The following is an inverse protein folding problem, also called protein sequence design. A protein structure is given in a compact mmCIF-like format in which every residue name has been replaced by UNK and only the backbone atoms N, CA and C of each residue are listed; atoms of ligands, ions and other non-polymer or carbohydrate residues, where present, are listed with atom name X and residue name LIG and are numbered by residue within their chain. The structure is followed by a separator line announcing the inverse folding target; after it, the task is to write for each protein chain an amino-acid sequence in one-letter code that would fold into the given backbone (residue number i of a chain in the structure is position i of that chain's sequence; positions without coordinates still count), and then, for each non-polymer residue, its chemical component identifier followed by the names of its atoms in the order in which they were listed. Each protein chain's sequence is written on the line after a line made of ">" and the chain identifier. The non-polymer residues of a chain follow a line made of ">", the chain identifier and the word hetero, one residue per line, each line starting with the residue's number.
data_IF_647358397425
#
_entry.id   IF_647358397425
#
_cell.length_a   1.000
_cell.length_b   1.000
_cell.length_c   1.000
_cell.angle_alpha   90.00
_cell.angle_beta   90.00
_cell.angle_gamma   90.00
#
_symmetry.space_group_name_H-M   'P 1'
#
loop_
_entity.id
_entity.type
_entity.pdbx_description
1 polymer ?
#
# COMPACT_ATOMS: atom_id res chain seq x y z
N UNK A 1 -38.30 -20.37 27.42
CA UNK A 1 -38.51 -20.89 26.70
C UNK A 1 -36.93 -21.42 26.22
N UNK A 2 -36.39 -22.30 26.82
CA UNK A 2 -35.41 -22.97 26.04
C UNK A 2 -35.15 -23.43 24.93
N UNK A 3 -33.50 -23.57 24.66
CA UNK A 3 -33.51 -24.12 23.62
C UNK A 3 -32.93 -26.05 23.61
N UNK A 4 -33.50 -26.00 22.53
CA UNK A 4 -33.31 -27.66 22.94
C UNK A 4 -31.88 -27.95 21.91
N UNK A 5 -31.00 -28.63 22.71
CA UNK A 5 -29.82 -29.40 22.07
C UNK A 5 -30.18 -30.68 21.60
N UNK A 6 -29.68 -30.93 20.54
CA UNK A 6 -29.78 -32.51 19.84
C UNK A 6 -28.26 -32.92 20.43
N UNK A 7 -28.70 -34.38 20.94
CA UNK A 7 -27.93 -35.40 20.98
C UNK A 7 -28.21 -36.08 20.28
N UNK A 8 -27.14 -36.38 19.59
CA UNK A 8 -26.31 -37.24 18.25
C UNK A 8 -25.16 -37.47 17.86
N UNK A 9 -24.84 -38.84 18.45
CA UNK A 9 -23.61 -39.90 18.30
C UNK A 9 -21.96 -39.41 18.24
N UNK A 10 -21.37 -39.52 19.54
CA UNK A 10 -20.00 -39.00 19.77
C UNK A 10 -19.06 -40.27 18.96
N UNK A 11 -18.89 -40.09 17.47
CA UNK A 11 -18.25 -40.92 16.82
C UNK A 11 -17.55 -39.79 15.71
N UNK A 12 -18.09 -38.65 15.53
CA UNK A 12 -17.25 -38.22 14.75
C UNK A 12 -16.98 -36.74 15.03
N UNK A 13 -16.27 -36.13 16.19
CA UNK A 13 -15.84 -34.94 16.56
C UNK A 13 -15.03 -35.01 16.05
N UNK A 14 -14.46 -34.06 15.04
CA UNK A 14 -13.64 -33.36 14.33
C UNK A 14 -12.41 -33.07 15.59
N UNK A 15 -11.04 -33.35 15.27
CA UNK A 15 -10.08 -33.65 15.68
C UNK A 15 -9.62 -32.54 16.39
N UNK A 16 -10.10 -31.82 17.98
CA UNK A 16 -9.55 -30.54 18.08
C UNK A 16 -8.15 -30.26 18.14
N UNK A 17 -7.23 -30.88 17.26
CA UNK A 17 -5.49 -30.76 17.37
C UNK A 17 -5.11 -31.05 15.86
N UNK A 18 -6.44 -30.74 14.99
CA UNK A 18 -6.19 -30.34 13.26
C UNK A 18 -5.16 -29.35 13.41
N UNK A 19 -3.81 -29.58 12.26
CA UNK A 19 -2.76 -29.04 12.39
C UNK A 19 -3.43 -27.46 12.05
N UNK A 20 -2.18 -26.44 12.28
CA UNK A 20 -3.23 -25.00 12.27
C UNK A 20 -2.63 -24.95 10.96
N UNK A 21 -3.27 -24.96 10.00
CA UNK A 21 -3.20 -24.78 8.65
C UNK A 21 -2.00 -23.40 7.80
N UNK A 22 -1.12 -23.24 7.69
CA UNK A 22 -0.34 -22.24 7.42
C UNK A 22 -0.10 -21.81 6.20
N UNK A 23 -0.90 -20.67 5.55
CA UNK A 23 -1.01 -20.28 3.83
C UNK A 23 0.74 -19.69 3.72
N UNK A 24 1.04 -19.83 3.17
CA UNK A 24 2.49 -18.90 2.10
C UNK A 24 1.81 -18.00 1.43
N UNK A 25 2.41 -16.70 2.21
CA UNK A 25 2.18 -15.79 1.55
C UNK A 25 2.39 -15.43 -0.66
N UNK A 26 3.27 -16.46 -0.66
CA UNK A 26 3.96 -17.27 -2.18
C UNK A 26 4.59 -18.38 -2.17
N UNK A 27 4.79 -18.41 -3.47
CA UNK A 27 5.34 -19.79 -3.54
C UNK A 27 6.32 -19.96 -4.90
N UNK A 28 6.79 -20.41 -5.12
CA UNK A 28 7.59 -21.14 -6.07
C UNK A 28 7.32 -21.92 -7.20
N UNK A 29 7.39 -21.68 -8.50
CA UNK A 29 7.40 -22.70 -9.33
C UNK A 29 7.66 -22.71 -10.68
N UNK A 30 8.14 -24.04 -11.33
CA UNK A 30 9.16 -24.03 -12.91
C UNK A 30 7.82 -23.34 -13.68
N UNK A 31 8.71 -22.22 -14.35
CA UNK A 31 7.95 -21.43 -15.83
C UNK A 31 8.87 -21.89 -16.82
N UNK A 32 7.78 -21.69 -18.15
CA UNK A 32 8.58 -21.60 -19.54
C UNK A 32 8.28 -19.97 -19.75
N UNK A 33 9.76 -19.80 -20.05
CA UNK A 33 9.57 -18.40 -20.26
C UNK A 33 10.39 -18.34 -21.98
N UNK A 34 9.27 -17.61 -23.00
CA UNK A 34 9.24 -17.46 -24.15
C UNK A 34 10.03 -16.03 -24.43
N UNK A 35 10.95 -15.77 -25.24
CA UNK A 35 11.04 -14.75 -26.29
C UNK A 35 10.71 -15.03 -27.80
N UNK A 36 10.84 -14.21 -28.79
CA UNK A 36 10.82 -14.17 -30.14
C UNK A 36 10.72 -15.79 -30.78
N UNK A 37 12.38 -16.11 -29.76
CA UNK A 37 13.30 -16.71 -30.77
C UNK A 37 13.95 -18.04 -29.62
N UNK A 38 13.73 -17.94 -28.37
CA UNK A 38 13.96 -19.00 -27.36
C UNK A 38 13.28 -19.67 -26.43
N UNK A 39 12.70 -20.42 -26.12
CA UNK A 39 12.39 -21.27 -24.69
C UNK A 39 13.20 -21.36 -23.59
N UNK A 40 13.12 -21.17 -22.26
CA UNK A 40 14.03 -21.42 -21.38
C UNK A 40 12.86 -21.69 -20.04
N UNK A 41 13.41 -22.47 -19.23
CA UNK A 41 12.72 -23.12 -18.18
C UNK A 41 13.69 -22.29 -17.13
N UNK A 42 12.78 -21.83 -15.90
CA UNK A 42 13.27 -21.11 -14.55
C UNK A 42 12.58 -21.32 -13.79
N UNK A 43 12.79 -20.88 -12.68
CA UNK A 43 11.73 -20.50 -11.25
C UNK A 43 11.11 -19.08 -11.28
N UNK A 44 10.05 -19.13 -10.80
CA UNK A 44 9.44 -17.83 -10.62
C UNK A 44 8.89 -18.06 -9.10
N UNK A 45 8.64 -16.78 -8.92
CA UNK A 45 7.82 -16.73 -7.56
C UNK A 45 6.12 -15.74 -7.82
N UNK A 46 5.27 -16.60 -6.97
CA UNK A 46 3.67 -16.52 -7.17
C UNK A 46 3.47 -15.80 -6.17
N UNK A 47 2.44 -14.90 -6.18
CA UNK A 47 1.82 -13.92 -4.70
C UNK A 47 0.65 -14.92 -4.52
N UNK A 48 0.26 -15.77 -3.34
CA UNK A 48 -0.58 -16.29 -3.18
C UNK A 48 -1.86 -15.44 -2.86
N UNK A 49 -2.73 -16.13 -3.47
CA UNK A 49 -4.30 -15.65 -3.42
C UNK A 49 -5.24 -16.46 -2.40
N UNK A 50 -5.97 -16.15 -0.91
CA UNK A 50 -6.31 -17.32 -0.53
C UNK A 50 -7.44 -17.00 0.03
N UNK A 51 -8.93 -17.71 0.23
CA UNK A 51 -10.11 -17.03 0.57
C UNK A 51 -9.73 -16.83 1.91
N UNK A 52 -10.10 -15.29 2.35
CA UNK A 52 -10.01 -15.52 3.75
C UNK A 52 -11.53 -14.54 4.14
N UNK A 53 -12.42 -15.66 5.04
CA UNK A 53 -13.87 -14.97 5.84
C UNK A 53 -13.85 -14.73 7.01
N UNK A 54 -14.49 -13.06 6.97
CA UNK A 54 -14.49 -12.62 7.75
C UNK A 54 -16.31 -12.84 8.99
N UNK A 55 -15.55 -14.17 10.28
CA UNK A 55 -16.59 -13.95 10.53
C UNK A 55 -16.65 -12.97 12.39
N UNK A 56 -17.61 -12.41 12.12
CA UNK A 56 -18.09 -11.42 13.55
C UNK A 56 -19.02 -12.52 14.50
N UNK A 57 -18.24 -12.59 15.30
CA UNK A 57 -19.59 -13.40 16.52
C UNK A 57 -20.17 -14.58 15.80
N UNK A 58 -18.94 -15.44 15.32
CA UNK A 58 -19.39 -16.63 14.60
C UNK A 58 -20.72 -16.93 13.76
N UNK A 59 -20.72 -15.30 12.91
CA UNK A 59 -21.31 -15.21 11.55
C UNK A 59 -20.22 -14.96 10.64
N UNK A 60 -20.36 -16.18 9.60
CA UNK A 60 -19.58 -15.26 8.45
C UNK A 60 -20.24 -14.34 7.62
N UNK A 61 -19.03 -12.77 7.36
CA UNK A 61 -19.97 -11.55 6.88
C UNK A 61 -19.62 -12.13 5.53
N UNK A 62 -18.57 -12.04 5.20
CA UNK A 62 -17.89 -11.73 3.79
C UNK A 62 -16.82 -12.66 3.67
N UNK A 63 -16.61 -13.19 2.58
CA UNK A 63 -14.82 -13.86 1.92
C UNK A 63 -14.63 -13.32 0.68
N UNK A 64 -13.27 -12.62 1.43
CA UNK A 64 -12.58 -12.03 0.34
C UNK A 64 -11.13 -12.69 -0.15
N UNK A 65 -10.92 -12.48 -1.53
CA UNK A 65 -9.43 -12.98 -1.72
C UNK A 65 -8.30 -11.97 -1.30
N UNK A 66 -7.28 -12.33 -0.76
CA UNK A 66 -6.33 -12.18 -0.33
C UNK A 66 -5.05 -12.51 0.39
N UNK A 67 -4.13 -11.82 0.07
CA UNK A 67 -3.06 -12.37 0.48
C UNK A 67 -2.70 -12.44 1.85
N UNK A 68 -2.24 -14.40 2.20
CA UNK A 68 -2.32 -14.07 3.68
C UNK A 68 -1.04 -13.74 4.66
N UNK A 69 -1.35 -12.19 4.99
CA UNK A 69 -0.03 -11.58 5.71
C UNK A 69 -1.12 -10.19 6.17
N UNK A 70 -0.62 -9.97 7.40
CA UNK A 70 -1.20 -8.80 8.49
C UNK A 70 -2.56 -9.40 8.39
N UNK A 71 -3.19 -10.23 8.68
CA UNK A 71 -4.57 -10.06 8.52
C UNK A 71 -5.66 -10.00 9.45
N UNK A 72 -4.70 -9.78 10.90
CA UNK A 72 -5.44 -8.53 12.16
C UNK A 72 -5.67 -7.39 11.82
N UNK A 73 -4.57 -6.89 10.30
CA UNK A 73 -4.72 -5.19 10.03
C UNK A 73 -5.90 -5.36 9.18
N UNK A 74 -5.52 -6.34 8.47
CA UNK A 74 -7.33 -6.73 7.22
C UNK A 74 -8.24 -6.31 7.84
N UNK A 75 -8.44 -7.04 9.04
CA UNK A 75 -9.72 -7.31 9.75
C UNK A 75 -9.71 -6.03 10.53
N UNK A 76 -9.29 -5.62 10.74
CA UNK A 76 -9.15 -4.12 11.42
C UNK A 76 -9.92 -2.96 10.03
N UNK A 77 -8.91 -2.77 9.33
CA UNK A 77 -9.24 -2.33 8.62
C UNK A 77 -10.33 -2.22 7.55
N UNK A 78 -10.69 -3.66 7.63
CA UNK A 78 -12.05 -3.80 6.57
C UNK A 78 -13.24 -3.10 7.91
N UNK A 79 -13.28 -4.00 8.67
CA UNK A 79 -14.47 -3.74 9.57
C UNK A 79 -14.66 -2.13 9.75
N UNK A 80 -13.44 -0.74 10.25
CA UNK A 80 -13.56 0.65 10.12
C UNK A 80 -14.00 0.92 8.55
N UNK A 81 -13.28 0.59 7.58
CA UNK A 81 -13.95 1.11 6.10
C UNK A 81 -15.32 0.75 5.98
N UNK A 82 -15.56 -0.13 5.88
CA UNK A 82 -17.00 -1.05 5.69
C UNK A 82 -17.75 -0.43 6.76
N UNK A 83 -17.91 0.32 8.10
CA UNK A 83 -18.35 1.12 9.34
C UNK A 83 -19.33 -0.49 9.34
N UNK A 84 -18.47 -1.43 9.89
CA UNK A 84 -18.78 -2.34 10.82
C UNK A 84 -18.76 -1.75 12.10
N UNK A 85 -17.78 -1.40 12.72
CA UNK A 85 -16.80 -0.70 13.87
C UNK A 85 -16.82 0.87 13.45
N UNK A 86 -17.25 1.76 14.42
CA UNK A 86 -16.95 2.49 14.57
C UNK A 86 -15.66 3.45 15.37
N UNK A 87 -15.42 2.62 16.26
CA UNK A 87 -13.67 2.50 16.71
C UNK A 87 -13.78 0.91 16.68
N UNK A 88 -12.13 1.38 17.01
CA UNK A 88 -11.05 0.34 17.35
C UNK A 88 -11.46 -0.14 18.66
N UNK A 89 -12.11 -0.12 19.28
CA UNK A 89 -12.07 -0.29 20.75
C UNK A 89 -13.06 -1.25 20.83
N UNK A 90 -14.00 -1.06 19.56
CA UNK A 90 -15.26 -2.30 19.69
C UNK A 90 -14.95 -3.42 19.07
N UNK A 91 -13.42 -3.68 18.41
CA UNK A 91 -13.17 -5.04 18.23
C UNK A 91 -12.84 -5.35 19.30
N UNK A 92 -13.15 -6.52 20.22
CA UNK A 92 -12.69 -6.77 21.61
C UNK A 92 -11.71 -8.44 21.27
N UNK A 93 -12.02 -9.16 20.04
CA UNK A 93 -11.45 -10.35 19.85
C UNK A 93 -10.52 -10.46 18.79
N UNK A 94 -9.40 -10.90 17.83
CA UNK A 94 -9.58 -11.03 16.30
C UNK A 94 -8.06 -12.21 16.10
N UNK A 95 -8.94 -13.46 15.62
CA UNK A 95 -7.63 -14.68 15.46
C UNK A 95 -8.07 -15.06 14.26
N UNK A 96 -6.84 -15.07 13.38
CA UNK A 96 -7.17 -15.50 12.33
C UNK A 96 -6.74 -17.35 12.42
N UNK A 97 -7.65 -18.14 11.84
CA UNK A 97 -7.27 -19.21 12.15
C UNK A 97 -7.23 -19.86 10.44
N UNK A 98 -6.21 -20.96 10.39
CA UNK A 98 -6.08 -21.47 9.11
C UNK A 98 -7.08 -23.21 8.88
N UNK A 99 -8.27 -22.59 7.83
CA UNK A 99 -8.96 -24.30 7.22
C UNK A 99 -8.28 -24.37 6.00
N UNK A 100 -8.84 -25.69 6.08
CA UNK A 100 -8.75 -26.87 4.43
C UNK A 100 -8.80 -25.75 2.98
N UNK A 101 -10.17 -24.86 3.67
CA UNK A 101 -10.94 -24.26 2.46
C UNK A 101 -9.83 -22.51 2.37
N UNK A 102 -8.98 -22.16 3.13
CA UNK A 102 -8.50 -21.52 2.97
C UNK A 102 -8.37 -20.39 4.57
N UNK A 103 -8.72 -19.43 4.90
CA UNK A 103 -8.46 -19.14 6.42
C UNK A 103 -10.22 -18.54 6.94
N UNK A 104 -10.14 -18.47 8.58
CA UNK A 104 -11.03 -17.53 8.77
C UNK A 104 -10.65 -16.97 9.45
N UNK A 105 -10.86 -15.12 9.82
CA UNK A 105 -10.47 -14.16 10.71
C UNK A 105 -11.76 -14.16 11.93
N UNK A 106 -11.60 -14.52 12.80
CA UNK A 106 -12.78 -15.09 13.69
C UNK A 106 -12.86 -13.61 14.93
N UNK A 107 -13.74 -13.19 14.93
CA UNK A 107 -13.58 -11.58 15.55
C UNK A 107 -14.72 -11.50 16.65
N UNK A 108 -14.63 -11.28 17.41
CA UNK A 108 -15.52 -10.42 18.95
C UNK A 108 -15.78 -9.33 18.53
N UNK A 109 -16.93 -9.01 18.11
CA UNK A 109 -17.26 -7.58 18.39
C UNK A 109 -18.48 -7.49 19.35
N UNK A 110 -18.44 -5.85 19.98
CA UNK A 110 -19.43 -5.54 20.88
C UNK A 110 -21.46 -5.71 20.77
N UNK A 111 -21.60 -5.91 21.42
CA UNK A 111 -23.10 -6.58 21.18
C UNK A 111 -23.70 -5.83 20.33
N UNK A 112 -23.87 -4.39 20.15
CA UNK A 112 -24.72 -3.78 19.42
C UNK A 112 -24.23 -3.74 18.00
N UNK A 113 -22.77 -3.32 17.91
CA UNK A 113 -22.24 -4.08 16.84
C UNK A 113 -22.83 -4.81 15.72
N UNK A 114 -22.70 -6.14 16.55
CA UNK A 114 -23.22 -7.19 16.35
C UNK A 114 -24.63 -7.61 16.05
N UNK A 115 -25.53 -6.75 16.18
CA UNK A 115 -27.02 -6.11 16.20
C UNK A 115 -26.75 -5.72 14.96
N UNK A 116 -26.86 -4.51 14.81
CA UNK A 116 -26.42 -3.68 13.45
C UNK A 116 -26.14 -4.67 12.45
N UNK A 117 -25.43 -5.20 12.21
CA UNK A 117 -24.91 -6.48 11.62
C UNK A 117 -25.62 -7.15 10.84
N UNK A 118 -26.20 -7.97 11.67
CA UNK A 118 -27.84 -9.03 11.67
C UNK A 118 -28.75 -7.91 11.02
N UNK A 119 -29.34 -7.09 11.68
CA UNK A 119 -29.79 -6.02 11.17
C UNK A 119 -30.35 -5.94 9.40
N UNK A 120 -28.42 -5.48 9.28
CA UNK A 120 -27.85 -5.07 7.69
C UNK A 120 -28.48 -6.03 7.00
N UNK A 121 -27.74 -7.41 7.47
CA UNK A 121 -27.95 -8.56 6.67
C UNK A 121 -29.13 -8.93 6.04
N UNK A 122 -30.14 -8.75 7.49
CA UNK A 122 -31.76 -9.37 6.60
C UNK A 122 -32.60 -8.40 5.70
N UNK A 123 -31.67 -7.21 6.24
CA UNK A 123 -32.22 -6.39 4.74
C UNK A 123 -31.35 -6.79 3.32
N UNK A 124 -30.31 -7.23 3.46
CA UNK A 124 -29.57 -7.64 2.13
C UNK A 124 -29.40 -8.93 2.16
N UNK A 125 -30.70 -9.76 2.58
CA UNK A 125 -30.77 -10.93 1.93
C UNK A 125 -31.04 -11.16 0.54
N UNK A 126 -29.64 -11.34 -0.22
CA UNK A 126 -29.93 -11.65 -1.72
C UNK A 126 -28.76 -11.33 -3.13
N UNK A 127 -27.40 -11.99 -2.45
CA UNK A 127 -26.15 -12.22 -3.44
C UNK A 127 -25.35 -11.10 -2.83
N UNK A 128 -23.92 -11.32 -3.77
CA UNK A 128 -22.64 -11.61 -3.69
C UNK A 128 -21.30 -10.91 -3.74
N UNK A 129 -20.86 -11.04 -2.64
CA UNK A 129 -19.30 -11.42 -3.49
C UNK A 129 -18.56 -10.67 -3.62
N UNK A 130 -18.66 -8.81 -4.49
CA UNK A 130 -17.91 -8.00 -5.06
C UNK A 130 -17.86 -6.63 -4.51
N UNK A 131 -17.67 -6.33 -3.37
CA UNK A 131 -18.09 -5.12 -3.20
C UNK A 131 -19.36 -4.00 -3.50
N UNK A 132 -19.86 -4.54 -4.46
CA UNK A 132 -20.98 -3.57 -5.29
C UNK A 132 -21.70 -4.21 -5.68
N UNK A 133 -21.65 -5.66 -6.35
CA UNK A 133 -22.26 -6.55 -6.82
C UNK A 133 -23.35 -7.23 -5.76
N UNK A 134 -24.28 -6.13 -4.99
CA UNK A 134 -25.17 -6.53 -4.34
C UNK A 134 -26.47 -5.57 -3.71
N UNK A 135 -25.98 -4.55 -4.27
CA UNK A 135 -26.63 -2.90 -3.49
C UNK A 135 -27.60 -2.85 -3.99
N UNK A 136 -28.74 -3.36 -3.53
CA UNK A 136 -30.09 -2.95 -3.66
C UNK A 136 -30.50 -1.38 -4.03
N UNK A 137 -30.55 -0.89 -3.72
CA UNK A 137 -30.23 0.88 -4.21
C UNK A 137 -29.26 1.63 -4.36
N UNK A 138 -29.19 2.45 -5.08
CA UNK A 138 -28.48 3.49 -5.07
C UNK A 138 -28.33 4.36 -3.75
N UNK A 139 -29.04 4.42 -3.07
CA UNK A 139 -28.92 4.90 -1.77
C UNK A 139 -28.34 3.98 -0.72
N UNK A 140 -28.34 2.90 -1.14
CA UNK A 140 -27.15 1.70 -0.06
C UNK A 140 -25.59 2.18 -0.51
N UNK A 141 -25.78 2.49 -1.76
CA UNK A 141 -24.03 2.99 -1.91
C UNK A 141 -23.15 3.92 -1.81
N UNK A 142 -24.68 4.94 -0.75
CA UNK A 142 -24.06 6.38 -0.14
C UNK A 142 -23.95 6.25 1.30
N UNK A 143 -22.81 5.80 1.59
CA UNK A 143 -22.64 6.20 3.56
C UNK A 143 -22.42 7.53 3.22
N UNK A 144 -22.48 8.09 4.15
CA UNK A 144 -22.52 9.58 4.71
C UNK A 144 -21.49 9.87 4.52
N UNK A 145 -21.19 11.37 3.57
CA UNK A 145 -19.74 11.45 3.37
C UNK A 145 -19.20 12.14 4.52
N UNK A 146 -18.13 12.05 5.22
CA UNK A 146 -18.04 12.34 6.69
C UNK A 146 -16.53 13.70 5.93
N UNK A 147 -17.15 14.78 6.45
CA UNK A 147 -15.74 15.97 5.57
C UNK A 147 -14.44 15.75 6.47
N UNK A 148 -13.49 16.05 5.63
CA UNK A 148 -12.16 15.79 6.43
C UNK A 148 -11.42 17.37 6.64
N UNK A 149 -11.41 17.43 8.17
CA UNK A 149 -11.31 18.55 8.37
C UNK A 149 -9.97 19.15 8.66
N UNK A 150 -8.89 18.60 8.36
CA UNK A 150 -7.66 18.97 8.49
C UNK A 150 -7.02 18.09 7.34
N UNK A 151 -5.66 18.39 6.90
CA UNK A 151 -4.76 17.56 6.19
C UNK A 151 -2.94 18.39 6.26
N UNK A 152 -3.06 17.42 6.11
CA UNK A 152 -1.47 17.60 5.85
C UNK A 152 -0.87 18.37 4.51
N UNK A 153 0.01 19.17 4.69
CA UNK A 153 0.39 20.09 3.11
C UNK A 153 1.87 19.93 2.84
N UNK A 154 2.05 18.62 2.10
CA UNK A 154 3.65 18.28 1.68
C UNK A 154 3.82 19.09 1.18
N UNK A 155 5.22 19.57 0.61
CA UNK A 155 5.47 19.53 -0.60
C UNK A 155 5.52 18.93 -1.54
N UNK A 156 5.26 19.26 -2.88
CA UNK A 156 4.95 18.49 -3.95
C UNK A 156 6.99 17.63 -4.17
N UNK A 157 7.56 18.03 -4.03
CA UNK A 157 8.98 17.21 -3.38
C UNK A 157 8.78 15.73 -2.45
N UNK A 158 8.14 16.01 -1.63
CA UNK A 158 8.07 15.00 -0.81
C UNK A 158 7.47 14.29 -1.34
N UNK A 159 6.13 14.40 -1.90
CA UNK A 159 5.37 13.14 -2.66
C UNK A 159 6.19 12.82 -3.58
N UNK A 160 6.76 13.00 -4.41
CA UNK A 160 7.81 12.82 -5.56
C UNK A 160 8.82 11.71 -4.79
N UNK A 161 9.10 12.48 -4.47
CA UNK A 161 10.45 11.32 -3.01
C UNK A 161 9.78 10.31 -2.80
N UNK A 162 8.82 10.07 -1.64
CA UNK A 162 8.05 9.27 -1.59
C UNK A 162 7.15 8.13 -2.43
N UNK A 163 7.32 8.54 -3.40
CA UNK A 163 6.66 7.63 -4.69
C UNK A 163 7.90 6.84 -4.92
N UNK A 164 8.95 7.14 -5.38
CA UNK A 164 10.13 7.07 -5.92
C UNK A 164 10.71 5.74 -5.01
N UNK A 165 10.85 6.24 -3.38
CA UNK A 165 11.29 5.24 -2.47
C UNK A 165 10.14 4.20 -2.24
N UNK A 166 8.78 3.96 -2.55
CA UNK A 166 7.91 3.12 -2.20
C UNK A 166 8.40 1.65 -2.15
N UNK A 167 8.75 1.21 -3.91
CA UNK A 167 9.28 0.06 -4.25
C UNK A 167 10.27 -0.46 -3.31
N UNK A 168 11.27 0.01 -2.80
CA UNK A 168 12.06 -0.41 -1.50
C UNK A 168 11.44 -1.25 -0.27
N UNK A 169 10.11 -0.65 -0.22
CA UNK A 169 9.15 -1.01 1.08
C UNK A 169 7.95 -2.14 0.53
N UNK A 170 7.63 -2.56 -0.78
CA UNK A 170 6.91 -3.45 -0.99
C UNK A 170 8.04 -4.46 -1.68
N UNK A 171 7.88 -5.98 -0.61
CA UNK A 171 8.65 -7.30 -0.75
C UNK A 171 8.00 -7.87 -1.37
N UNK A 172 6.56 -8.02 -1.78
CA UNK A 172 6.23 -9.13 -2.10
C UNK A 172 5.89 -8.53 -3.81
N UNK A 173 5.79 -7.35 -3.98
CA UNK A 173 5.52 -6.82 -5.27
C UNK A 173 7.54 -7.65 -6.08
N UNK A 174 8.34 -6.53 -5.22
CA UNK A 174 9.48 -6.83 -5.59
C UNK A 174 9.61 -8.81 -5.92
N UNK A 175 9.13 -9.72 -4.91
CA UNK A 175 9.77 -10.97 -5.45
C UNK A 175 8.27 -11.61 -6.28
N UNK A 176 7.14 -11.31 -6.42
CA UNK A 176 6.07 -11.83 -7.76
C UNK A 176 6.31 -10.79 -8.57
N UNK A 177 5.88 -9.48 -8.79
CA UNK A 177 5.27 -8.33 -9.50
C UNK A 177 3.94 -8.64 -9.06
N UNK A 178 2.97 -9.22 -8.40
CA UNK A 178 1.39 -9.42 -8.23
C UNK A 178 1.16 -8.45 -7.11
N UNK A 179 1.67 -8.13 -6.56
CA UNK A 179 1.33 -7.57 -5.35
C UNK A 179 0.61 -5.95 -5.39
N UNK A 180 -0.37 -5.42 -4.96
CA UNK A 180 -0.60 -3.85 -4.43
C UNK A 180 -0.28 -3.49 -3.33
N UNK A 181 0.56 -2.22 -3.31
CA UNK A 181 0.45 -1.65 -1.69
C UNK A 181 -0.07 -0.06 -1.46
N UNK A 182 -0.64 0.13 -0.30
CA UNK A 182 -1.33 1.29 0.34
C UNK A 182 -0.05 1.68 1.51
N UNK A 183 0.52 3.20 1.58
CA UNK A 183 1.60 3.24 2.56
C UNK A 183 1.10 4.59 3.21
N UNK A 184 1.61 4.51 4.40
CA UNK A 184 1.57 5.65 4.82
C UNK A 184 2.94 6.56 4.73
N UNK A 185 2.61 7.47 4.55
CA UNK A 185 4.27 8.87 4.31
C UNK A 185 3.44 9.62 5.51
N UNK A 186 4.80 10.58 6.19
CA UNK A 186 4.32 11.92 6.65
C UNK A 186 4.63 12.94 5.66
N UNK A 187 4.62 14.09 6.12
CA UNK A 187 4.53 15.27 5.88
C UNK A 187 5.71 15.91 5.22
N UNK A 188 6.94 15.01 5.34
CA UNK A 188 8.23 15.31 4.88
C UNK A 188 8.55 14.53 3.48
N UNK A 189 7.55 13.20 3.61
CA UNK A 189 7.85 12.35 2.26
C UNK A 189 8.92 10.82 2.89
N UNK A 190 9.03 10.89 4.06
CA UNK A 190 9.69 9.58 4.87
C UNK A 190 8.67 8.39 4.74
N UNK A 191 8.75 7.62 4.69
CA UNK A 191 7.46 6.26 4.34
C UNK A 191 7.48 5.77 5.83
N UNK A 192 6.63 6.00 6.34
CA UNK A 192 6.26 5.34 7.72
C UNK A 192 5.83 4.01 7.50
N UNK A 193 5.07 3.31 7.28
CA UNK A 193 4.71 1.90 6.81
C UNK A 193 3.68 1.65 5.56
N UNK A 194 3.81 0.42 5.65
CA UNK A 194 3.85 -0.25 3.73
C UNK A 194 3.13 -1.58 4.48
N UNK A 195 1.58 -1.59 3.59
CA UNK A 195 1.31 -2.86 3.73
C UNK A 195 0.89 -3.20 1.97
N UNK A 196 0.99 -4.67 1.76
CA UNK A 196 0.69 -5.41 0.21
C UNK A 196 -0.48 -6.41 0.34
N UNK A 197 -1.12 -6.73 -0.68
CA UNK A 197 -1.72 -7.49 -0.87
C UNK A 197 -2.57 -7.73 -2.54
N UNK A 198 -2.68 -8.61 -3.05
CA UNK A 198 -3.16 -9.12 -4.74
C UNK A 198 -3.97 -7.70 -4.99
N UNK A 199 -5.11 -7.59 -3.63
CA UNK A 199 -6.49 -7.06 -3.87
C UNK A 199 -5.95 -5.23 -3.31
N UNK A 200 -5.83 -4.17 -4.33
CA UNK A 200 -5.85 -2.83 -3.43
C UNK A 200 -6.70 -2.46 -2.72
N UNK A 201 -8.02 -3.17 -2.53
CA UNK A 201 -8.82 -2.61 -1.44
C UNK A 201 -8.15 -3.25 -0.29
N UNK A 202 -7.48 -4.37 -0.39
CA UNK A 202 -7.53 -4.77 1.48
C UNK A 202 -6.00 -4.75 1.20
N UNK A 203 -5.10 -4.32 0.33
CA UNK A 203 -3.87 -3.25 0.97
C UNK A 203 -3.97 -2.03 1.60
N UNK A 204 -4.87 -1.63 1.18
CA UNK A 204 -5.42 -0.18 1.94
C UNK A 204 -6.35 -0.89 3.49
N UNK A 205 -7.04 -1.38 3.26
CA UNK A 205 -7.40 -2.28 4.55
C UNK A 205 -6.63 -2.09 5.65
N UNK A 206 -5.48 -3.11 5.24
CA UNK A 206 -4.37 -3.83 5.94
C UNK A 206 -3.56 -2.23 6.36
N UNK A 207 -3.28 -1.26 5.85
CA UNK A 207 -3.28 0.50 6.14
C UNK A 207 -3.53 0.65 7.58
N UNK A 208 -5.06 0.89 6.65
CA UNK A 208 -6.05 1.73 8.10
C UNK A 208 -6.14 0.88 9.23
N UNK A 209 -5.95 -0.59 9.17
CA UNK A 209 -6.15 -1.30 10.65
C UNK A 209 -4.65 -1.60 10.88
N UNK A 210 -4.02 -1.59 10.71
CA UNK A 210 -2.22 -1.24 11.14
C UNK A 210 -1.98 0.21 11.70
N UNK A 211 -2.35 1.31 10.74
CA UNK A 211 -2.22 2.75 11.73
C UNK A 211 -3.02 3.23 12.45
N UNK A 212 -4.48 2.37 12.46
CA UNK A 212 -5.29 2.71 13.90
C UNK A 212 -5.18 1.90 15.33
N UNK A 213 -4.18 0.54 14.96
CA UNK A 213 -3.68 0.08 16.09
C UNK A 213 -2.52 0.66 16.83
N UNK A 214 -1.86 1.60 15.72
CA UNK A 214 -0.96 2.02 16.25
C UNK A 214 -0.95 3.54 16.44
N UNK A 215 -2.25 4.00 16.70
CA UNK A 215 -2.91 5.32 17.03
C UNK A 215 -2.54 6.59 16.34
N UNK A 216 -2.40 6.44 15.11
CA UNK A 216 -1.44 7.70 14.30
C UNK A 216 -3.00 9.02 14.25
N UNK A 217 -1.91 10.17 13.58
CA UNK A 217 -2.77 11.33 13.69
C UNK A 217 -2.79 11.36 12.06
N UNK A 218 -4.53 11.11 11.16
CA UNK A 218 -4.32 11.42 10.23
C UNK A 218 -4.18 12.78 9.91
N UNK A 219 -3.75 13.92 9.58
CA UNK A 219 -3.69 14.77 9.75
C UNK A 219 -2.28 15.42 9.24
N UNK A 220 -0.89 14.53 10.13
CA UNK A 220 0.24 14.52 10.01
C UNK A 220 1.35 13.78 8.85
N UNK A 221 0.06 13.58 7.63
CA UNK A 221 0.83 12.66 7.03
C UNK A 221 -0.36 12.42 5.63
N UNK A 222 -0.07 11.19 4.91
CA UNK A 222 -0.92 10.78 3.35
C UNK A 222 -0.73 9.70 3.06
N UNK A 223 -1.54 8.81 2.26
CA UNK A 223 -1.69 8.05 2.20
C UNK A 223 -1.04 7.99 0.26
N UNK A 224 -0.15 7.14 -0.01
CA UNK A 224 0.04 6.35 -1.19
C UNK A 224 -0.52 5.42 -1.77
N UNK A 225 -1.15 5.30 -2.88
CA UNK A 225 -1.47 3.69 -3.00
C UNK A 225 -0.96 3.24 -4.75
N UNK A 226 -0.43 2.39 -5.00
CA UNK A 226 -0.11 1.62 -6.25
C UNK A 226 -1.03 1.35 -7.13
N UNK A 227 -2.43 1.63 -6.94
CA UNK A 227 -3.39 1.37 -7.30
C UNK A 227 -3.86 2.57 -8.27
N UNK A 228 -5.04 2.13 -9.14
CA UNK A 228 -6.51 3.21 -9.57
C UNK A 228 -6.83 3.66 -7.90
N UNK A 229 -7.21 4.71 -7.92
CA UNK A 229 -8.05 5.11 -6.94
C UNK A 229 -9.35 5.52 -7.56
N UNK A 230 -10.29 4.55 -7.04
CA UNK A 230 -11.44 4.28 -7.22
C UNK A 230 -12.44 4.70 -6.19
N UNK A 231 -13.95 4.92 -6.29
CA UNK A 231 -14.76 5.48 -5.12
C UNK A 231 -14.59 4.98 -3.63
N UNK A 232 -14.30 3.76 -4.06
CA UNK A 232 -13.79 3.20 -2.56
C UNK A 232 -12.91 3.67 -1.78
N UNK A 233 -12.15 3.78 -2.15
CA UNK A 233 -10.47 3.93 -2.30
C UNK A 233 -10.47 5.52 -1.36
N UNK A 234 -11.09 6.08 -2.21
CA UNK A 234 -11.15 7.43 -1.59
C UNK A 234 -12.17 7.66 -0.26
N UNK A 235 -13.61 6.46 -0.67
CA UNK A 235 -14.04 6.39 0.88
C UNK A 235 -13.61 6.05 2.19
N UNK A 236 -12.41 5.08 1.95
CA UNK A 236 -12.15 4.10 3.14
C UNK A 236 -10.86 5.28 3.83
N UNK A 237 -10.31 5.77 2.64
CA UNK A 237 -8.91 6.71 3.09
C UNK A 237 -9.97 8.10 3.79
N UNK A 238 -10.86 8.12 3.33
CA UNK A 238 -11.78 9.41 4.10
C UNK A 238 -12.63 9.16 5.36
N UNK A 239 -13.08 7.78 5.44
CA UNK A 239 -13.28 7.30 6.50
C UNK A 239 -12.08 7.24 7.84
N UNK A 240 -11.21 6.87 7.63
CA UNK A 240 -9.95 6.74 7.87
C UNK A 240 -9.40 8.34 8.70
N UNK A 241 -9.98 9.04 8.44
CA UNK A 241 -9.92 10.47 8.63
C UNK A 241 -8.96 11.24 7.53
N UNK A 242 -8.11 10.44 6.53
CA UNK A 242 -6.82 11.20 6.03
C UNK A 242 -7.37 12.31 5.09
N UNK A 243 -6.59 13.31 4.86
CA UNK A 243 -7.03 14.66 3.61
C UNK A 243 -6.17 14.44 2.41
N UNK A 244 -5.34 13.29 2.65
CA UNK A 244 -4.59 13.52 1.26
C UNK A 244 -4.16 12.24 0.85
N UNK A 245 -4.85 11.76 -0.65
CA UNK A 245 -4.70 10.25 -1.07
C UNK A 245 -4.17 10.17 -2.32
N UNK A 246 -2.90 9.72 -2.50
CA UNK A 246 -2.16 9.68 -3.90
C UNK A 246 -2.21 8.27 -4.49
N UNK A 247 -2.70 8.85 -5.51
CA UNK A 247 -2.82 7.30 -6.61
C UNK A 247 -1.51 7.37 -7.53
N UNK A 248 -0.63 6.30 -7.83
CA UNK A 248 0.47 6.18 -8.90
C UNK A 248 -0.58 6.09 -10.31
N UNK A 249 -1.78 5.88 -10.39
CA UNK A 249 -2.10 5.50 -11.60
C UNK A 249 -3.73 6.33 -11.51
N UNK A 250 -4.70 6.06 -12.48
CA UNK A 250 -6.11 6.89 -12.77
C UNK A 250 -6.74 7.21 -11.72
N UNK A 251 -7.61 8.51 -11.26
CA UNK A 251 -8.74 8.07 -10.08
C UNK A 251 -9.59 7.88 -11.26
N UNK A 252 -10.76 7.54 -10.55
CA UNK A 252 -12.48 7.66 -11.52
C UNK A 252 -12.85 8.63 -10.91
N UNK A 253 -13.76 9.24 -12.64
CA UNK A 253 -14.94 10.50 -11.87
C UNK A 253 -15.68 10.52 -10.65
N UNK A 254 -15.92 9.11 -10.35
CA UNK A 254 -16.42 8.77 -8.96
C UNK A 254 -15.99 9.32 -8.00
N UNK A 255 -14.65 9.01 -8.21
CA UNK A 255 -13.84 9.20 -6.65
C UNK A 255 -13.25 11.07 -6.82
N UNK A 256 -13.26 11.47 -7.56
CA UNK A 256 -12.98 12.65 -7.75
C UNK A 256 -14.04 13.70 -7.12
N UNK A 257 -15.51 13.42 -7.65
CA UNK A 257 -16.36 13.56 -6.72
C UNK A 257 -16.78 13.13 -5.38
N UNK A 258 -16.49 12.17 -4.49
CA UNK A 258 -16.28 11.84 -3.32
C UNK A 258 -15.34 12.66 -3.21
N UNK A 259 -14.09 13.00 -2.99
CA UNK A 259 -13.50 13.52 -2.72
C UNK A 259 -13.42 15.02 -2.71
N UNK A 260 -13.84 15.60 -3.48
CA UNK A 260 -14.49 17.24 -3.51
C UNK A 260 -15.51 17.41 -1.96
N UNK A 261 -16.36 16.06 -2.38
CA UNK A 261 -17.57 16.67 -1.84
C UNK A 261 -17.27 16.50 -0.02
N UNK A 262 -16.05 15.55 0.27
CA UNK A 262 -15.18 15.32 1.39
C UNK A 262 -13.93 16.35 1.99
N UNK A 263 -13.85 17.19 1.12
CA UNK A 263 -12.55 18.34 1.21
C UNK A 263 -11.31 17.37 1.47
N UNK A 264 -11.54 16.41 0.76
CA UNK A 264 -9.71 15.20 0.83
C UNK A 264 -9.27 15.71 -0.57
N UNK A 265 -7.99 16.43 -0.63
CA UNK A 265 -7.16 16.57 -1.33
C UNK A 265 -6.85 15.21 -2.09
N UNK A 266 -7.04 14.74 -3.58
CA UNK A 266 -7.14 13.71 -4.37
C UNK A 266 -5.90 14.02 -5.53
N UNK A 267 -4.60 13.09 -5.52
CA UNK A 267 -3.35 13.09 -6.32
C UNK A 267 -3.41 11.83 -7.16
N UNK A 268 -3.68 11.59 -8.84
CA UNK A 268 -3.42 10.82 -9.57
C UNK A 268 -2.20 10.87 -10.79
N UNK A 269 -1.94 10.15 -10.85
CA UNK A 269 -0.90 9.95 -11.96
C UNK A 269 0.35 10.31 -11.57
N UNK A 270 0.70 10.23 -10.28
CA UNK A 270 2.17 10.56 -9.36
C UNK A 270 3.05 9.12 -9.88
N UNK A 271 3.74 9.87 -10.68
CA UNK A 271 5.04 9.50 -11.34
C UNK A 271 6.68 9.65 -11.41
N UNK A 272 7.33 9.98 -10.77
CA UNK A 272 9.00 10.46 -10.87
C UNK A 272 8.28 11.73 -10.28
N UNK A 273 8.72 12.56 -11.02
CA UNK A 273 8.35 14.50 -10.63
C UNK A 273 7.05 14.87 -11.05
N UNK A 274 6.21 14.07 -11.31
CA UNK A 274 5.17 14.28 -12.28
C UNK A 274 4.09 13.92 -11.47
N UNK A 275 2.77 14.79 -11.26
CA UNK A 275 1.43 14.38 -10.33
C UNK A 275 0.31 15.16 -11.11
N UNK A 276 -0.78 14.59 -11.01
CA UNK A 276 -2.01 15.57 -11.27
C UNK A 276 -2.61 15.65 -9.88
N UNK A 277 -3.33 16.55 -9.74
CA UNK A 277 -3.86 17.33 -8.62
C UNK A 277 -5.48 17.66 -9.09
N UNK A 278 -6.26 16.33 -8.62
CA UNK A 278 -8.01 16.38 -9.16
C UNK A 278 -8.65 17.60 -8.12
N UNK A 279 -8.31 17.73 -7.10
CA UNK A 279 -9.46 18.20 -6.08
C UNK A 279 -8.47 18.89 -5.17
N UNK A 280 -8.85 20.12 -4.65
CA UNK A 280 -8.45 20.85 -3.38
C UNK A 280 -6.41 21.33 -3.29
N UNK A 281 -6.02 22.12 -4.54
CA UNK A 281 -4.36 22.02 -4.74
C UNK A 281 -3.85 22.47 -4.18
N UNK A 282 -4.24 23.51 -3.29
CA UNK A 282 -3.64 24.35 -2.43
C UNK A 282 -3.16 23.29 -1.06
N UNK A 283 -3.64 22.32 -0.97
CA UNK A 283 -2.74 21.41 0.61
C UNK A 283 -1.81 20.53 -0.17
N UNK A 284 -1.24 21.10 -1.48
CA UNK A 284 0.03 20.86 -1.89
C UNK A 284 1.06 21.83 -2.72
N UNK A 285 2.24 22.19 -1.28
CA UNK A 285 3.28 23.40 -1.92
C UNK A 285 4.08 23.01 -3.11
N UNK A 286 3.76 23.49 -3.93
CA UNK A 286 4.90 24.21 -4.95
C UNK A 286 6.17 24.92 -4.25
N UNK A 287 7.25 24.07 -4.53
CA UNK A 287 8.34 24.80 -4.33
C UNK A 287 8.48 26.29 -4.93
N UNK A 288 8.46 27.12 -4.44
CA UNK A 288 8.55 28.62 -5.32
C UNK A 288 9.96 28.48 -5.85
N UNK A 289 10.50 28.81 -6.63
CA UNK A 289 11.61 29.43 -7.39
C UNK A 289 13.19 28.17 -7.21
N UNK A 290 13.28 27.57 -7.98
CA UNK A 290 14.85 26.40 -7.58
C UNK A 290 14.20 25.14 -7.03
N UNK A 291 14.46 23.81 -8.25
CA UNK A 291 14.97 22.80 -7.58
C UNK A 291 16.09 23.10 -7.11
N UNK A 292 16.46 23.52 -5.95
CA UNK A 292 17.78 23.47 -4.92
C UNK A 292 17.54 21.81 -4.48
N UNK A 293 18.51 20.79 -5.88
CA UNK A 293 18.43 19.92 -5.23
C UNK A 293 19.07 19.35 -4.23
N UNK A 294 18.42 19.24 -3.05
CA UNK A 294 19.15 19.58 -1.97
C UNK A 294 19.92 18.37 -1.41
N UNK A 295 21.25 18.65 -1.72
CA UNK A 295 22.06 17.08 -1.74
C UNK A 295 21.89 16.00 -0.30
N UNK A 296 21.56 17.50 0.49
CA UNK A 296 21.40 17.09 2.11
C UNK A 296 20.39 15.53 2.19
N UNK A 297 19.19 16.02 1.81
CA UNK A 297 18.11 15.17 1.47
C UNK A 297 18.44 14.37 0.27
N UNK A 298 18.64 14.16 -0.70
CA UNK A 298 19.38 12.99 -1.48
C UNK A 298 20.35 12.27 -0.94
N UNK A 299 20.79 12.74 -0.22
CA UNK A 299 22.50 11.95 1.09
C UNK A 299 21.31 11.07 1.97
N UNK A 300 20.20 11.68 2.38
CA UNK A 300 19.53 10.52 3.38
C UNK A 300 18.61 10.29 2.81
N UNK A 301 18.12 9.94 1.64
CA UNK A 301 17.44 8.62 0.96
C UNK A 301 18.03 7.97 0.55
N UNK A 302 19.12 7.84 0.15
CA UNK A 302 20.47 7.19 -0.20
C UNK A 302 20.78 6.38 0.46
N UNK A 303 20.77 6.53 1.82
CA UNK A 303 21.13 6.28 2.90
C UNK A 303 19.98 5.28 3.25
N UNK A 304 18.83 5.79 3.35
CA UNK A 304 17.50 5.33 3.83
C UNK A 304 17.39 3.59 2.89
N UNK A 305 17.82 3.71 1.49
CA UNK A 305 17.90 2.69 0.83
C UNK A 305 19.18 1.58 1.31
N UNK A 306 20.34 2.27 1.33
CA UNK A 306 21.41 1.65 2.12
C UNK A 306 20.90 0.92 2.92
N UNK A 307 20.83 1.54 4.28
CA UNK A 307 20.14 1.03 5.44
C UNK A 307 19.44 0.01 5.35
N UNK A 308 18.57 -0.76 4.64
CA UNK A 308 17.28 -1.32 4.29
C UNK A 308 18.38 -2.59 3.68
N UNK A 309 19.47 -2.27 3.11
CA UNK A 309 20.05 -3.80 2.40
C UNK A 309 21.04 -3.91 3.15
N UNK A 310 21.72 -3.00 3.95
CA UNK A 310 22.70 -3.27 5.13
C UNK A 310 22.73 -4.80 5.93
N UNK A 311 21.47 -4.71 5.97
CA UNK A 311 21.33 -5.97 6.94
C UNK A 311 21.35 -7.34 5.62
N UNK A 312 21.80 -7.37 4.34
CA UNK A 312 22.17 -8.63 3.88
C UNK A 312 23.49 -9.13 4.38
N UNK A 313 23.73 -10.23 4.10
CA UNK A 313 25.23 -11.02 4.46
C UNK A 313 26.20 -10.89 3.51
N UNK A 314 25.63 -10.93 2.00
CA UNK A 314 26.46 -10.46 0.81
C UNK A 314 26.93 -9.02 0.65
N UNK A 315 27.64 -7.87 1.09
CA UNK A 315 27.74 -6.77 0.79
C UNK A 315 27.65 -6.62 -0.38
N UNK A 316 28.55 -7.29 -1.73
CA UNK A 316 28.46 -7.18 -3.00
C UNK A 316 27.13 -6.98 -3.51
N UNK A 317 26.30 -8.15 -3.19
CA UNK A 317 25.06 -8.34 -3.99
C UNK A 317 24.10 -7.10 -3.22
N UNK A 318 23.82 -6.65 -1.95
CA UNK A 318 23.30 -5.52 -1.61
C UNK A 318 24.09 -4.33 -2.31
N UNK A 319 24.86 -3.61 -2.29
CA UNK A 319 25.54 -2.70 -3.61
C UNK A 319 24.74 -2.65 -4.31
N UNK A 320 24.59 -3.95 -5.66
CA UNK A 320 24.30 -3.85 -6.62
C UNK A 320 22.98 -3.56 -7.03
N UNK A 321 22.53 -4.39 -6.01
CA UNK A 321 21.13 -3.90 -5.75
C UNK A 321 20.56 -2.68 -5.85
N UNK A 322 21.27 -2.30 -4.74
CA UNK A 322 21.31 -0.34 -4.35
C UNK A 322 21.59 0.24 -5.53
N UNK A 323 22.25 0.52 -6.22
CA UNK A 323 22.59 0.52 -7.51
C UNK A 323 21.77 0.85 -8.61
N UNK A 324 21.16 -0.98 -8.91
CA UNK A 324 19.92 -1.00 -9.57
C UNK A 324 18.82 -0.26 -9.40
N UNK A 325 18.62 0.04 -7.92
CA UNK A 325 17.29 0.83 -7.63
C UNK A 325 17.30 2.14 -8.30
N UNK A 326 18.64 2.64 -7.45
CA UNK A 326 18.78 4.48 -8.03
C UNK A 326 18.64 4.42 -9.39
N UNK A 327 19.24 3.33 -10.23
CA UNK A 327 19.00 3.42 -11.71
C UNK A 327 17.51 3.37 -12.60
N UNK A 328 16.59 2.71 -11.77
CA UNK A 328 15.25 1.93 -12.35
C UNK A 328 14.49 3.10 -11.58
N UNK A 329 14.47 3.69 -10.22
CA UNK A 329 13.62 4.45 -9.76
C UNK A 329 13.74 5.98 -9.36
N UNK A 330 15.02 6.30 -9.28
CA UNK A 330 15.10 7.78 -9.76
C UNK A 330 15.53 8.41 -10.55
N UNK A 331 15.12 9.73 -10.31
CA UNK A 331 15.31 11.00 -11.73
C UNK A 331 16.53 10.92 -12.39
N UNK A 332 16.88 10.99 -13.46
CA UNK A 332 18.36 11.10 -14.41
C UNK A 332 18.87 11.99 -13.74
N UNK A 333 18.22 13.74 -13.03
CA UNK A 333 18.63 14.42 -12.42
C UNK A 333 19.72 13.78 -11.18
N UNK A 334 18.38 13.10 -10.53
CA UNK A 334 18.81 13.30 -8.90
C UNK A 334 20.16 12.49 -8.83
N UNK A 335 20.10 11.32 -10.31
CA UNK A 335 21.63 10.10 -10.16
C UNK A 335 23.15 11.01 -10.78
N UNK A 336 22.21 12.21 -11.36
CA UNK A 336 23.68 12.91 -11.82
C UNK A 336 24.13 14.13 -10.72
N UNK A 337 23.44 14.38 -9.83
CA UNK A 337 23.66 14.84 -8.85
C UNK A 337 24.05 14.11 -7.85
N UNK A 338 24.16 13.15 -7.53
CA UNK A 338 24.75 12.42 -6.43
C UNK A 338 26.02 11.94 -6.92
N UNK A 339 25.97 11.41 -8.37
CA UNK A 339 27.27 10.76 -9.15
C UNK A 339 28.55 12.17 -8.65
N UNK A 340 27.87 13.67 -8.92
CA UNK A 340 28.45 14.89 -8.81
C UNK A 340 29.10 14.82 -7.31
N UNK A 341 28.14 14.71 -6.29
CA UNK A 341 28.77 14.92 -4.86
C UNK A 341 29.54 13.70 -4.35
N UNK A 342 29.18 12.50 -5.50
CA UNK A 342 30.30 11.98 -4.79
C UNK A 342 31.53 11.98 -5.02
N UNK A 343 31.88 12.60 -6.47
CA UNK A 343 32.89 13.24 -7.08
C UNK A 343 33.68 14.21 -6.12
N UNK A 344 32.69 14.98 -5.91
CA UNK A 344 33.03 16.31 -5.14
C UNK A 344 33.51 16.59 -3.75
N UNK A 345 33.04 15.52 -2.97
CA UNK A 345 33.23 15.35 -1.49
C UNK A 345 33.43 13.91 -0.88
N UNK A 346 33.72 12.83 -2.05
CA UNK A 346 34.17 12.01 -1.32
C UNK A 346 33.00 11.06 -1.08
N UNK A 347 32.10 11.32 -1.02
CA UNK A 347 30.42 10.71 -0.39
C UNK A 347 30.49 10.90 1.14
N UNK A 348 30.44 12.27 1.31
CA UNK A 348 30.45 13.25 2.49
C UNK A 348 28.64 12.96 3.13
N UNK A 349 28.39 12.07 3.88
CA UNK A 349 27.48 11.95 4.58
C UNK A 349 26.68 10.88 4.40
N UNK A 350 26.94 10.00 3.04
CA UNK A 350 26.36 9.06 2.74
C UNK A 350 27.30 7.36 3.36
N UNK A 351 26.57 6.22 3.54
CA UNK A 351 27.02 5.35 3.86
C UNK A 351 27.57 4.67 3.15
N UNK A 352 29.00 3.73 3.49
CA UNK A 352 30.15 3.48 2.92
C UNK A 352 29.33 2.15 1.55
N UNK A 353 28.60 1.82 1.64
CA UNK A 353 27.70 0.63 0.87
C UNK A 353 27.11 2.02 -0.26
N UNK A 354 26.70 2.55 0.23
CA UNK A 354 25.64 3.52 -1.16
C UNK A 354 26.85 4.29 -1.51
N UNK A 355 27.77 4.89 -1.00
CA UNK A 355 29.02 5.55 -1.73
C UNK A 355 29.39 4.59 -3.01
N UNK A 356 29.52 3.36 -2.69
CA UNK A 356 30.14 1.83 -3.66
C UNK A 356 29.45 1.95 -4.32
N UNK A 357 27.70 1.64 -4.19
CA UNK A 357 26.72 1.97 -5.66
C UNK A 357 26.57 2.92 -6.15
N UNK A 358 26.88 4.39 -5.71
CA UNK A 358 26.75 5.58 -6.86
C UNK A 358 27.73 5.75 -7.69
N UNK A 359 28.88 4.74 -7.33
CA UNK A 359 30.22 4.84 -8.19
C UNK A 359 29.80 3.97 -9.24
N UNK A 360 28.96 2.66 -9.05
CA UNK A 360 28.47 2.04 -10.08
C UNK A 360 27.72 3.05 -11.09
N UNK A 361 27.18 3.88 -10.75
CA UNK A 361 26.43 3.82 -12.13
C UNK A 361 26.86 5.04 -13.25
N UNK A 362 26.55 4.91 -14.36
CA UNK A 362 26.81 5.36 -15.46
C UNK A 362 26.24 7.34 -15.52
N UNK A 363 26.85 8.31 -15.78
CA UNK A 363 25.79 9.70 -16.11
C UNK A 363 25.36 9.35 -16.71
N UNK A 364 23.74 10.17 -16.84
CA UNK A 364 22.59 9.79 -17.53
C UNK A 364 23.18 10.55 -19.05
N UNK A 365 22.52 9.70 -20.21
CA UNK A 365 22.70 9.99 -21.37
C UNK A 365 22.22 11.37 -22.04
N UNK A 366 21.05 11.72 -21.26
CA UNK A 366 20.44 13.05 -21.66
C UNK A 366 21.00 14.35 -21.06
N UNK A 367 21.79 14.39 -20.29
CA UNK A 367 22.86 15.69 -19.77
C UNK A 367 23.69 15.70 -20.51
N UNK A 368 24.36 14.93 -21.76
CA UNK A 368 25.55 15.20 -22.26
C UNK A 368 25.48 16.11 -23.44
N UNK A 369 24.15 16.40 -24.25
CA UNK A 369 23.98 17.35 -25.35
C UNK A 369 23.90 18.76 -25.04
N UNK A 370 23.93 19.11 -23.47
CA UNK A 370 24.03 20.60 -22.76
C UNK A 370 25.21 21.53 -22.71
N UNK A 371 26.09 20.41 -23.24
CA UNK A 371 28.00 20.91 -22.61
C UNK A 371 28.53 21.54 -24.30
N UNK A 372 27.87 21.74 -25.46
CA UNK A 372 28.91 22.38 -26.29
C UNK A 372 28.83 23.77 -25.93
N UNK A 373 29.99 24.45 -26.33
CA UNK A 373 29.99 25.89 -26.48
C UNK A 373 29.31 26.75 -27.73
N UNK A 374 28.61 27.57 -27.71
CA UNK A 374 28.33 27.64 -29.20
C UNK A 374 29.29 28.16 -29.67
N UNK A 375 29.52 27.37 -31.15
CA UNK A 375 30.38 27.95 -32.21
C UNK A 375 30.15 29.33 -32.84
N UNK A 376 30.90 30.34 -32.41
CA UNK A 376 31.58 31.38 -33.05
C UNK A 376 31.11 31.56 -34.33
N UNK A 377 29.83 32.08 -34.83
CA UNK A 377 29.61 32.44 -36.40
C UNK A 377 30.60 33.49 -37.24
N UNK A 378 31.21 33.33 -38.02
CA UNK A 378 32.28 34.47 -38.70
C UNK A 378 31.22 35.61 -39.35
#
# INVERSE_FOLDING_TARGET
>A
MECPLPFASTEDAPDERAPIIEWPDQYALEVVALDRVRSTRRRDRVIEEVPIALVFNCISHAVMLATPTDLEDFALGFSLGEGILRSPGELLDCEPVGVPEGIEIRMTVVGWRFAELKERRRTLAGRTGCGLCGVESLKALSRPVVPVSRTCVPRAGAVARAVAVLPVYQRLFRETGGGHAAAWIDADGDVQLVREDVGRHNALDKLIGALTRRGFTPHAGFIICTSRASYEMVQKAMSAGVGLLVAVSAPTGAAVRLAEAAGMTLVGFARGERMSVYTHPRSILLSVQGFSMDIHNLVKMANQIGDFFGAWPDQQEACDEIASHLKRFWDPRMRARMIAHVEETDGAGLSEIVTQAIRQLEPPESIRDSAQPPESAP
#
